data_IF_108306825737
#
_entry.id   IF_108306825737
#
_cell.length_a   1.000
_cell.length_b   1.000
_cell.length_c   1.000
_cell.angle_alpha   90.00
_cell.angle_beta   90.00
_cell.angle_gamma   90.00
#
_symmetry.space_group_name_H-M   'P 1'
#
loop_
_entity.id
_entity.type
_entity.pdbx_description
1 polymer ?
#
# COMPACT_ATOMS: atom_id res chain seq x y z
N UNK A 1 -10.45 10.72 7.29
CA UNK A 1 -10.04 10.96 9.01
C UNK A 1 -9.38 9.82 9.11
N UNK A 2 -8.18 10.07 9.81
CA UNK A 2 -7.79 8.74 10.18
C UNK A 2 -8.48 8.25 11.95
N UNK A 3 -8.23 6.81 11.60
CA UNK A 3 -8.62 6.49 13.08
C UNK A 3 -7.93 5.81 13.66
N UNK A 4 -8.13 6.49 15.09
CA UNK A 4 -7.05 6.14 15.88
C UNK A 4 -7.71 4.87 16.97
N UNK A 5 -7.14 3.82 17.09
CA UNK A 5 -7.24 2.70 17.78
C UNK A 5 -6.20 2.15 19.27
N UNK A 6 -7.05 1.74 19.83
CA UNK A 6 -6.36 1.13 21.16
C UNK A 6 -6.17 -0.13 20.76
N UNK A 7 -4.39 -0.84 20.83
CA UNK A 7 -4.65 -2.32 20.77
C UNK A 7 -5.23 -3.18 22.17
N UNK A 8 -5.10 -4.43 21.73
CA UNK A 8 -6.21 -5.18 22.72
C UNK A 8 -4.89 -5.25 23.70
N UNK A 9 -5.32 -6.74 24.52
CA UNK A 9 -4.25 -7.17 25.70
C UNK A 9 -2.73 -7.86 24.90
N UNK A 10 -3.23 -8.23 23.70
CA UNK A 10 -1.91 -8.99 22.67
C UNK A 10 -1.37 -7.91 22.33
N UNK A 11 -1.30 -6.70 22.24
CA UNK A 11 -0.62 -5.52 21.33
C UNK A 11 -1.29 -5.50 19.88
N UNK A 12 -2.89 -6.14 19.78
CA UNK A 12 -2.85 -6.22 18.00
C UNK A 12 -4.16 -4.89 17.40
N UNK A 13 -3.95 -4.47 16.93
CA UNK A 13 -4.87 -3.26 16.47
C UNK A 13 -5.50 -3.87 14.91
N UNK A 14 -7.13 -3.44 14.29
CA UNK A 14 -7.26 -3.60 13.32
C UNK A 14 -8.05 -2.78 12.70
N UNK A 15 -8.19 -2.48 11.42
CA UNK A 15 -9.47 -1.90 10.75
C UNK A 15 -9.79 -2.97 9.70
N UNK A 16 -11.30 -2.76 9.88
CA UNK A 16 -11.74 -3.84 8.48
C UNK A 16 -13.03 -3.03 7.63
N UNK A 17 -13.06 -3.73 5.84
CA UNK A 17 -14.27 -3.83 5.53
C UNK A 17 -14.76 -4.88 5.66
N UNK A 18 -16.59 -4.79 6.05
CA UNK A 18 -17.03 -5.97 5.38
C UNK A 18 -18.59 -5.66 4.49
N UNK A 19 -18.36 -6.97 3.10
CA UNK A 19 -19.19 -6.74 2.13
C UNK A 19 -20.40 -7.83 2.94
N UNK A 20 -21.42 -7.14 1.73
CA UNK A 20 -22.34 -8.00 1.68
C UNK A 20 -22.56 -9.40 1.15
N UNK A 21 -21.71 -9.29 0.03
CA UNK A 21 -21.41 -10.75 -0.58
C UNK A 21 -19.66 -10.08 -1.03
N UNK A 22 -19.11 -11.49 -1.41
CA UNK A 22 -17.80 -11.35 -1.56
C UNK A 22 -17.27 -10.42 -2.70
N UNK A 23 -16.48 -10.14 -2.61
CA UNK A 23 -15.92 -8.78 -3.35
C UNK A 23 -14.54 -10.07 -3.62
N UNK A 24 -13.81 -9.17 -4.94
CA UNK A 24 -12.73 -9.65 -5.44
C UNK A 24 -11.81 -8.59 -5.78
N UNK A 25 -10.42 -8.67 -4.71
CA UNK A 25 -9.58 -7.57 -4.31
C UNK A 25 -7.99 -7.71 -5.17
N UNK A 26 -7.79 -6.47 -6.13
CA UNK A 26 -6.41 -7.08 -7.10
C UNK A 26 -5.22 -6.25 -6.35
N UNK A 27 -5.62 -4.86 -5.14
CA UNK A 27 -4.86 -4.35 -4.37
C UNK A 27 -4.98 -3.41 -3.41
N UNK A 28 -4.03 -3.28 -2.06
CA UNK A 28 -4.60 -2.10 -1.15
C UNK A 28 -3.65 -0.88 -1.49
N UNK A 29 -4.22 0.10 -0.71
CA UNK A 29 -3.29 1.04 -0.10
C UNK A 29 -3.06 1.15 1.22
N UNK A 30 -2.25 1.88 1.90
CA UNK A 30 -1.87 1.94 3.11
C UNK A 30 -1.65 3.48 3.73
N UNK A 31 -2.29 4.40 4.18
CA UNK A 31 -1.19 5.38 4.66
C UNK A 31 -1.27 5.63 5.99
N UNK A 32 0.04 5.39 6.70
CA UNK A 32 0.08 5.50 7.98
C UNK A 32 0.52 6.66 8.84
N UNK A 33 -0.55 7.36 8.80
CA UNK A 33 0.56 8.89 10.01
C UNK A 33 1.23 8.87 10.91
N UNK A 34 1.90 7.44 11.84
CA UNK A 34 3.27 7.50 12.16
C UNK A 34 4.24 8.04 11.48
N UNK A 35 4.53 8.64 10.33
CA UNK A 35 5.06 9.08 10.19
C UNK A 35 6.58 8.88 10.40
N UNK A 36 7.34 8.20 9.70
CA UNK A 36 8.78 7.38 10.72
C UNK A 36 9.83 8.18 10.37
N UNK A 37 9.69 9.35 9.35
CA UNK A 37 10.61 9.99 9.30
C UNK A 37 11.34 10.62 10.19
N UNK A 38 12.52 10.57 10.09
CA UNK A 38 14.46 10.59 10.85
C UNK A 38 14.27 11.34 12.05
N UNK A 39 13.44 12.20 12.73
CA UNK A 39 13.20 13.35 13.60
C UNK A 39 12.01 12.66 14.69
N UNK A 40 11.62 11.08 14.41
CA UNK A 40 11.10 10.56 15.69
C UNK A 40 11.63 9.31 15.41
N UNK A 41 12.60 9.05 15.55
CA UNK A 41 13.33 7.31 15.51
C UNK A 41 13.09 6.56 16.53
N UNK A 42 11.70 7.01 17.69
CA UNK A 42 11.29 6.23 19.02
C UNK A 42 10.36 5.63 18.83
N UNK A 43 9.52 5.13 17.32
CA UNK A 43 8.40 4.64 17.16
C UNK A 43 9.33 3.26 16.95
N UNK A 44 8.80 2.10 17.40
CA UNK A 44 9.24 0.99 17.32
C UNK A 44 8.47 0.59 15.70
N UNK A 45 8.99 -0.33 14.83
CA UNK A 45 8.57 -1.03 13.78
C UNK A 45 7.27 -1.47 13.78
N UNK A 46 6.49 -0.91 13.05
CA UNK A 46 4.95 -1.46 12.81
C UNK A 46 4.86 -2.53 12.33
N UNK A 47 4.25 -3.53 12.68
CA UNK A 47 4.24 -4.89 11.58
C UNK A 47 2.38 -4.68 10.60
N UNK A 48 2.19 -4.57 9.63
CA UNK A 48 1.08 -5.06 8.90
C UNK A 48 1.19 -6.01 8.27
N UNK A 49 -0.20 -6.50 8.23
CA UNK A 49 -0.73 -7.85 7.53
C UNK A 49 -1.98 -7.65 6.86
N UNK A 50 -2.50 -8.51 5.73
CA UNK A 50 -3.77 -8.19 5.31
C UNK A 50 -3.97 -9.42 5.51
N UNK A 51 -5.04 -9.40 5.77
CA UNK A 51 -5.63 -10.85 6.48
C UNK A 51 -7.56 -11.05 6.08
N UNK A 52 -7.78 -12.01 5.48
CA UNK A 52 -9.53 -12.05 4.76
C UNK A 52 -10.33 -13.29 5.43
N UNK A 53 -11.74 -12.97 6.01
CA UNK A 53 -12.69 -13.27 6.51
C UNK A 53 -13.85 -13.94 4.67
N UNK A 54 -14.62 -14.92 4.98
CA UNK A 54 -16.10 -15.31 4.97
C UNK A 54 -16.80 -14.86 5.81
N UNK A 55 -16.76 -15.34 6.88
CA UNK A 55 -17.59 -15.98 8.09
C UNK A 55 -17.42 -14.53 9.04
N UNK A 56 -16.48 -13.71 8.81
CA UNK A 56 -16.06 -12.72 9.90
C UNK A 56 -15.92 -13.09 11.25
N UNK A 57 -15.46 -14.48 11.13
CA UNK A 57 -14.64 -15.02 12.45
C UNK A 57 -13.37 -15.37 12.19
N UNK A 58 -13.17 -16.50 11.23
CA UNK A 58 -12.31 -16.93 10.67
C UNK A 58 -11.22 -16.45 9.91
N UNK A 59 -10.07 -16.10 10.35
CA UNK A 59 -9.27 -15.15 9.46
C UNK A 59 -7.53 -15.59 8.92
N UNK A 60 -7.54 -15.53 7.48
CA UNK A 60 -6.98 -16.29 6.75
C UNK A 60 -5.56 -15.06 6.37
N UNK A 61 -4.05 -15.45 6.49
CA UNK A 61 -3.21 -14.54 6.58
C UNK A 61 -3.08 -14.10 4.61
N UNK A 62 -3.12 -13.42 3.78
CA UNK A 62 -2.99 -12.98 2.50
C UNK A 62 -1.62 -12.65 1.92
N UNK A 63 -0.98 -11.58 2.91
CA UNK A 63 0.02 -11.05 2.69
C UNK A 63 0.66 -10.50 4.03
N UNK A 64 1.92 -10.26 4.53
CA UNK A 64 2.70 -9.12 5.46
C UNK A 64 2.84 -8.09 4.26
N UNK A 65 2.60 -6.89 5.19
CA UNK A 65 2.68 -5.28 4.29
C UNK A 65 4.29 -4.88 4.42
N UNK A 66 5.20 -4.82 4.17
CA UNK A 66 6.45 -4.36 4.51
C UNK A 66 6.53 -3.03 5.03
N UNK A 67 7.57 -2.87 5.49
CA UNK A 67 7.58 -1.65 6.02
C UNK A 67 8.19 -0.61 5.00
N UNK A 68 7.70 1.02 4.62
CA UNK A 68 8.29 1.63 4.10
C UNK A 68 8.47 2.93 4.11
N UNK A 69 9.65 3.91 3.92
CA UNK A 69 9.41 5.11 3.60
C UNK A 69 8.91 6.12 3.52
N UNK A 70 7.53 5.90 3.07
CA UNK A 70 6.74 6.77 2.16
C UNK A 70 5.66 6.89 3.81
N UNK A 71 4.69 8.20 3.38
CA UNK A 71 3.69 7.80 4.22
C UNK A 71 2.54 6.88 3.69
N UNK A 72 2.03 6.95 2.39
CA UNK A 72 1.57 5.70 2.07
C UNK A 72 2.50 4.51 0.78
N UNK A 73 1.40 3.59 0.48
CA UNK A 73 2.36 2.30 0.30
C UNK A 73 1.06 1.66 -0.48
N UNK A 74 1.32 1.49 -2.09
CA UNK A 74 0.57 0.58 -2.64
C UNK A 74 0.81 -0.67 -2.76
N UNK A 75 -0.10 -1.56 -2.77
CA UNK A 75 0.43 -3.20 -2.57
C UNK A 75 -0.57 -3.97 -3.40
N UNK A 76 0.25 -4.26 -4.46
CA UNK A 76 -0.52 -5.04 -5.75
C UNK A 76 -0.64 -6.66 -5.01
N UNK A 77 -1.81 -7.29 -5.64
CA UNK A 77 -2.01 -8.95 -4.83
C UNK A 77 -2.84 -9.45 -6.27
N UNK A 78 -2.68 -10.98 -6.16
CA UNK A 78 -3.33 -11.66 -6.43
C UNK A 78 -4.61 -11.72 -6.39
N UNK A 79 -5.55 -11.77 -7.60
CA UNK A 79 -6.88 -11.75 -6.98
C UNK A 79 -7.71 -12.65 -6.09
N UNK A 80 -8.06 -12.02 -5.32
CA UNK A 80 -8.28 -12.47 -3.33
C UNK A 80 -9.96 -11.91 -3.66
N UNK A 81 -10.68 -12.89 -3.23
CA UNK A 81 -11.74 -12.64 -3.07
C UNK A 81 -12.19 -13.09 -1.70
N UNK A 82 -12.89 -12.40 -0.84
CA UNK A 82 -13.86 -12.75 0.32
C UNK A 82 -15.03 -11.33 0.94
N UNK A 83 -15.60 -11.72 1.88
CA UNK A 83 -16.40 -10.81 2.18
C UNK A 83 -15.63 -9.85 3.15
N UNK A 84 -14.87 -10.06 4.25
CA UNK A 84 -14.19 -9.14 5.00
C UNK A 84 -12.59 -8.94 4.93
N UNK A 85 -12.22 -8.40 4.80
CA UNK A 85 -10.60 -7.66 4.80
C UNK A 85 -10.13 -6.70 5.76
N UNK A 86 -9.30 -7.13 6.33
CA UNK A 86 -8.77 -6.65 7.57
C UNK A 86 -6.99 -6.23 7.27
N UNK A 87 -6.69 -5.14 7.61
CA UNK A 87 -5.26 -4.52 8.03
C UNK A 87 -5.00 -4.90 9.50
N UNK A 88 -4.54 -5.70 9.48
CA UNK A 88 -3.72 -6.17 10.87
C UNK A 88 -2.51 -5.30 11.15
N UNK A 89 -2.60 -4.49 12.20
CA UNK A 89 -1.05 -3.88 12.97
C UNK A 89 -0.75 -5.21 14.21
N UNK A 90 0.22 -5.50 14.35
CA UNK A 90 1.26 -5.81 15.38
C UNK A 90 1.90 -5.19 16.14
N UNK A 91 1.99 -4.17 17.34
CA UNK A 91 2.76 -3.65 17.73
C UNK A 91 3.82 -4.45 18.13
N UNK A 92 5.20 -4.24 18.74
CA UNK A 92 6.50 -4.80 18.87
C UNK A 92 6.91 -4.88 20.67
N UNK A 93 5.98 -4.02 21.57
CA UNK A 93 6.36 -4.58 22.78
C UNK A 93 5.07 -4.52 23.35
N UNK A 94 4.60 -5.17 24.42
CA UNK A 94 3.49 -4.81 25.46
C UNK A 94 3.71 -3.34 26.21
N UNK A 95 4.24 -3.33 26.36
CA UNK A 95 4.55 -2.52 28.03
C UNK A 95 5.15 -0.58 27.62
N UNK A 96 4.57 -0.29 26.43
CA UNK A 96 5.13 1.33 26.27
C UNK A 96 3.80 1.45 26.42
N UNK A 97 3.44 2.46 27.82
CA UNK A 97 2.41 3.12 27.51
C UNK A 97 2.03 4.09 26.48
N UNK A 98 1.00 4.58 25.93
CA UNK A 98 1.00 5.34 24.70
C UNK A 98 1.22 5.28 23.10
N UNK A 99 1.70 3.75 22.90
CA UNK A 99 2.07 3.62 21.52
C UNK A 99 0.49 3.94 21.01
N UNK A 100 0.27 3.84 19.68
CA UNK A 100 -1.23 4.03 19.00
C UNK A 100 -0.69 4.07 17.76
N UNK A 101 -1.32 3.09 16.55
CA UNK A 101 -1.35 3.04 15.50
C UNK A 101 -2.26 4.38 15.10
N UNK A 102 -2.11 4.98 13.94
CA UNK A 102 -2.39 6.32 13.19
C UNK A 102 -2.56 5.78 12.10
N UNK A 103 -3.72 5.03 11.98
CA UNK A 103 -4.04 3.99 10.47
C UNK A 103 -5.27 5.62 9.67
N UNK A 104 -4.43 6.39 9.33
CA UNK A 104 -5.24 7.32 8.23
C UNK A 104 -6.17 7.10 6.79
N UNK A 105 -5.33 5.81 6.32
CA UNK A 105 -6.25 5.59 5.20
C UNK A 105 -6.19 4.07 4.85
N UNK A 106 -6.55 3.65 4.43
CA UNK A 106 -6.98 1.99 3.96
C UNK A 106 -7.84 2.03 2.74
N UNK A 107 -7.57 1.66 1.88
CA UNK A 107 -8.63 1.27 0.11
C UNK A 107 -7.91 -0.02 -0.13
N UNK A 108 -9.09 -0.72 -0.32
CA UNK A 108 -9.00 -1.68 -1.62
C UNK A 108 -9.19 -1.49 -2.83
N UNK A 109 -8.34 -1.56 -3.71
CA UNK A 109 -8.86 -1.88 -5.12
C UNK A 109 -9.22 -2.82 -5.85
N UNK A 110 -10.48 -3.30 -6.88
CA UNK A 110 -10.72 -4.22 -7.86
C UNK A 110 -9.80 -4.26 -9.23
N UNK A 111 -8.99 -3.24 -9.13
CA UNK A 111 -7.74 -3.41 -9.89
C UNK A 111 -6.39 -3.43 -10.07
N UNK A 112 -5.82 -3.95 -10.71
CA UNK A 112 -4.66 -4.11 -10.26
C UNK A 112 -3.55 -2.58 -10.22
N UNK A 113 -2.42 -2.88 -9.45
CA UNK A 113 -2.05 -1.56 -9.34
C UNK A 113 -0.14 -1.33 -9.14
N UNK A 114 0.31 -0.61 -9.65
CA UNK A 114 1.71 -0.58 -9.51
C UNK A 114 1.97 -1.06 -8.08
N UNK A 115 2.66 -1.89 -7.77
CA UNK A 115 3.35 -2.50 -6.16
C UNK A 115 4.23 -1.44 -5.88
N UNK A 116 3.93 -0.95 -4.80
CA UNK A 116 5.00 0.20 -4.03
C UNK A 116 4.93 1.15 -4.93
N UNK A 117 4.37 1.49 -5.70
CA UNK A 117 4.35 3.22 -6.30
C UNK A 117 4.87 4.34 -5.94
N UNK A 118 4.31 4.98 -4.67
CA UNK A 118 5.21 5.56 -4.15
C UNK A 118 6.45 5.46 -4.09
N UNK A 119 6.85 4.66 -3.55
CA UNK A 119 8.52 4.33 -3.52
C UNK A 119 9.11 4.44 -4.77
N UNK A 120 8.91 3.54 -5.98
CA UNK A 120 9.26 3.78 -6.94
C UNK A 120 9.48 4.97 -7.60
N UNK A 121 8.55 6.02 -7.21
CA UNK A 121 8.23 7.23 -7.75
C UNK A 121 9.33 8.16 -6.88
N UNK A 122 9.49 7.59 -5.83
CA UNK A 122 10.74 8.79 -5.25
C UNK A 122 9.83 9.12 -3.74
N UNK A 123 8.47 8.89 -3.70
CA UNK A 123 7.93 9.84 -2.20
C UNK A 123 8.70 9.16 -0.89
N UNK A 124 9.42 8.80 -0.71
CA UNK A 124 10.25 8.53 0.21
C UNK A 124 10.85 10.21 0.60
N UNK A 125 11.26 9.65 2.17
CA UNK A 125 11.43 11.45 2.98
C UNK A 125 13.27 10.92 2.91
N UNK A 126 13.88 12.08 2.80
CA UNK A 126 15.25 12.60 2.21
C UNK A 126 15.88 11.63 3.23
N UNK A 127 15.64 11.81 4.78
CA UNK A 127 16.30 11.17 5.70
C UNK A 127 16.25 9.27 5.63
N UNK A 128 14.67 9.00 4.98
CA UNK A 128 15.25 7.66 4.67
C UNK A 128 15.41 6.71 3.92
N UNK A 129 16.11 7.54 3.05
CA UNK A 129 16.66 7.16 1.49
C UNK A 129 17.47 5.92 1.95
N UNK A 130 18.15 5.75 2.65
CA UNK A 130 19.19 4.75 3.01
C UNK A 130 18.53 3.59 4.51
N UNK A 131 17.54 3.98 4.97
CA UNK A 131 17.35 2.83 5.71
C UNK A 131 16.35 1.95 5.54
N UNK A 132 15.83 1.86 4.23
CA UNK A 132 14.49 0.63 3.54
C UNK A 132 15.94 0.24 2.38
N UNK A 133 15.56 -0.95 2.54
CA UNK A 133 16.49 -1.93 1.45
C UNK A 133 15.86 -1.41 0.02
N UNK A 134 16.76 -1.83 -0.98
CA UNK A 134 16.29 -1.90 -2.12
C UNK A 134 15.41 -2.94 -2.62
N UNK A 135 13.98 -2.50 -3.49
CA UNK A 135 13.83 -3.66 -3.92
C UNK A 135 14.16 -4.70 -4.20
N UNK A 136 13.89 -5.94 -4.15
CA UNK A 136 14.33 -7.21 -5.10
C UNK A 136 13.83 -7.11 -6.75
N UNK A 137 14.92 -7.27 -7.37
CA UNK A 137 14.98 -7.59 -9.14
C UNK A 137 13.69 -7.79 -9.81
N UNK A 138 12.99 -8.93 -8.73
CA UNK A 138 11.51 -9.32 -9.17
C UNK A 138 10.53 -8.18 -9.13
N UNK A 139 10.47 -7.54 -8.54
CA UNK A 139 9.49 -6.34 -8.64
C UNK A 139 9.73 -5.50 -9.26
N UNK A 140 11.10 -5.34 -10.33
CA UNK A 140 11.47 -4.24 -11.36
C UNK A 140 10.59 -4.51 -12.74
N UNK A 141 9.82 -4.04 -13.79
CA UNK A 141 9.83 -4.88 -14.74
C UNK A 141 11.00 -4.27 -15.59
N UNK A 142 10.95 -5.43 -16.69
CA UNK A 142 12.10 -5.37 -17.75
C UNK A 142 11.79 -3.90 -18.78
N UNK A 143 12.89 -3.27 -19.00
CA UNK A 143 13.32 -1.78 -19.95
C UNK A 143 12.57 -2.48 -21.25
N UNK A 144 12.31 -3.84 -21.49
CA UNK A 144 11.76 -3.97 -22.96
C UNK A 144 9.94 -4.38 -21.96
N UNK A 145 9.68 -4.41 -21.47
CA UNK A 145 8.68 -4.38 -21.13
C UNK A 145 7.43 -3.13 -21.18
N UNK A 146 8.39 -1.76 -21.00
CA UNK A 146 7.84 -0.56 -20.92
C UNK A 146 7.61 -0.05 -21.87
N UNK A 147 6.56 0.37 -22.31
CA UNK A 147 5.78 1.17 -23.39
C UNK A 147 5.82 2.90 -23.17
N UNK A 148 6.51 3.96 -23.96
CA UNK A 148 6.70 4.94 -23.59
C UNK A 148 5.33 5.44 -24.90
N UNK A 149 4.20 6.28 -24.07
CA UNK A 149 3.03 6.79 -24.73
C UNK A 149 3.13 8.08 -24.89
N UNK A 150 3.76 8.93 -24.25
CA UNK A 150 4.35 10.29 -23.95
C UNK A 150 4.04 11.17 -25.43
N UNK A 151 4.98 10.73 -26.37
CA UNK A 151 4.68 11.44 -27.39
C UNK A 151 3.69 11.42 -28.64
N UNK A 152 2.57 10.20 -27.88
CA UNK A 152 1.52 9.80 -28.93
C UNK A 152 0.05 10.83 -28.28
N UNK A 153 -0.12 11.31 -27.33
CA UNK A 153 -0.40 11.89 -25.81
C UNK A 153 -1.57 13.19 -27.36
N UNK A 154 -2.41 12.81 -27.85
CA UNK A 154 -3.07 13.96 -28.81
C UNK A 154 -3.60 15.26 -27.76
N UNK A 155 -3.84 16.49 -28.64
CA UNK A 155 -4.21 18.06 -28.00
C UNK A 155 -5.20 17.77 -26.72
N UNK A 156 -5.90 16.96 -26.92
CA UNK A 156 -7.21 16.67 -26.15
C UNK A 156 -6.77 15.94 -24.92
N UNK A 157 -5.49 15.62 -24.75
CA UNK A 157 -5.18 14.20 -23.52
C UNK A 157 -5.32 12.91 -23.42
N UNK A 158 -6.02 12.63 -25.32
CA UNK A 158 -6.04 11.66 -25.08
C UNK A 158 -5.22 10.52 -25.87
N UNK A 159 -5.37 9.49 -25.84
CA UNK A 159 -4.32 8.45 -26.21
C UNK A 159 -5.26 7.04 -26.58
N UNK A 160 -5.42 7.00 -28.23
CA UNK A 160 -5.82 5.78 -28.35
C UNK A 160 -4.86 4.89 -28.70
N UNK A 161 -4.54 3.95 -28.16
CA UNK A 161 -3.58 2.78 -27.94
C UNK A 161 -3.89 1.37 -28.18
N UNK A 162 -4.03 0.44 -29.13
CA UNK A 162 -4.42 -0.87 -29.65
C UNK A 162 -3.31 -1.43 -28.32
N UNK A 163 -3.84 -1.77 -27.10
CA UNK A 163 -2.64 -2.53 -25.78
C UNK A 163 -2.21 -4.51 -26.61
N UNK A 164 -1.27 -4.52 -26.40
CA UNK A 164 -0.98 -6.08 -26.99
C UNK A 164 -1.70 -6.89 -26.23
N UNK A 165 -1.58 -8.46 -26.30
CA UNK A 165 -2.36 -9.08 -25.38
C UNK A 165 -1.27 -8.90 -23.95
N UNK A 166 -1.86 -9.01 -22.68
CA UNK A 166 -1.57 -8.49 -21.91
C UNK A 166 -1.82 -8.16 -20.45
N UNK A 167 -1.19 -8.69 -18.88
CA UNK A 167 -1.57 -7.65 -18.72
C UNK A 167 -1.10 -6.02 -18.41
N UNK A 168 -1.67 -4.91 -18.68
CA UNK A 168 -0.97 -3.87 -18.56
C UNK A 168 -0.75 -3.11 -17.33
N UNK A 169 -0.73 -2.09 -17.10
CA UNK A 169 -0.73 -0.81 -16.24
C UNK A 169 -0.14 0.27 -16.77
N UNK A 170 -1.38 1.11 -16.85
CA UNK A 170 -0.65 2.57 -17.37
C UNK A 170 -0.88 3.63 -16.51
N UNK A 171 0.35 4.13 -16.26
CA UNK A 171 0.84 5.37 -15.05
C UNK A 171 1.05 6.38 -15.53
N UNK A 172 0.50 7.38 -15.49
CA UNK A 172 1.44 9.12 -15.73
C UNK A 172 1.82 9.51 -14.54
N UNK A 173 3.31 10.12 -15.23
CA UNK A 173 4.04 10.59 -14.38
C UNK A 173 4.10 12.07 -14.58
N UNK A 174 3.83 13.06 -13.81
CA UNK A 174 4.03 14.49 -14.26
C UNK A 174 4.73 15.65 -13.13
N UNK A 175 5.50 16.47 -13.25
CA UNK A 175 6.09 17.41 -12.65
C UNK A 175 5.32 18.92 -12.54
N UNK A 176 4.83 19.07 -11.18
CA UNK A 176 4.35 20.57 -11.42
C UNK A 176 5.43 21.28 -10.63
N UNK A 177 5.55 23.02 -11.41
CA UNK A 177 6.28 23.54 -10.36
C UNK A 177 5.25 24.58 -9.28
N UNK A 178 5.95 24.56 -8.29
CA UNK A 178 4.77 25.12 -7.17
C UNK A 178 5.33 27.07 -7.15
N UNK A 179 4.59 27.88 -7.51
CA UNK A 179 5.44 29.26 -7.21
C UNK A 179 4.83 29.97 -6.20
#
# INVERSE_FOLDING_TARGET
KGTRGEPDAEGIIWAQYTFETPVTIMALSLSDGNNRSTWNSWSAPLYYRLETSNDGKTFTKVCDIPQSGTFQQTIDLPPTTARCFRVVCQLPQKDKQGEFVNLMEYNLYTTSRINFAEEKAGFTSFGDLDQYPSRPDSDVSAAGDVVVLTDKVAADGRRPWNAPRGNWVISRFGTSLFG
#
